data_IF_702191648768
#
_entry.id   IF_702191648768
#
_cell.length_a   1.000
_cell.length_b   1.000
_cell.length_c   1.000
_cell.angle_alpha   90.00
_cell.angle_beta   90.00
_cell.angle_gamma   90.00
#
_symmetry.space_group_name_H-M   'P 1'
#
loop_
_entity.id
_entity.type
_entity.pdbx_description
1 polymer ?
#
# COMPACT_ATOMS: atom_id res chain seq x y z
N UNK A 1 -56.21 20.77 5.47
CA UNK A 1 -57.06 20.30 4.73
C UNK A 1 -57.22 18.81 4.76
N UNK A 2 -58.51 18.37 3.37
CA UNK A 2 -58.77 16.74 3.16
C UNK A 2 -58.64 16.92 1.90
N UNK A 3 -57.98 15.50 1.22
CA UNK A 3 -57.82 14.20 0.50
C UNK A 3 -56.91 13.75 1.04
N UNK A 4 -57.35 12.08 1.38
CA UNK A 4 -58.89 11.33 0.94
C UNK A 4 -59.04 10.87 -0.68
N UNK A 5 -58.45 9.64 -1.09
CA UNK A 5 -59.17 8.67 -1.68
C UNK A 5 -58.05 7.37 -1.71
N UNK A 6 -58.72 6.49 -1.15
CA UNK A 6 -59.64 5.04 -1.46
C UNK A 6 -59.19 4.63 -3.01
N UNK A 7 -58.55 3.67 -2.47
CA UNK A 7 -58.85 2.07 -2.72
C UNK A 7 -59.49 1.56 -3.45
N UNK A 8 -59.17 0.38 -3.75
CA UNK A 8 -59.78 -0.95 -4.84
C UNK A 8 -59.16 -2.11 -4.89
N UNK A 9 -60.45 -3.30 -4.48
CA UNK A 9 -59.69 -4.36 -3.77
C UNK A 9 -60.47 -5.18 -4.90
N UNK A 10 -60.10 -6.41 -5.33
CA UNK A 10 -60.17 -7.65 -6.49
C UNK A 10 -59.92 -8.60 -6.41
N UNK A 11 -60.30 -10.14 -6.47
CA UNK A 11 -59.79 -11.39 -6.00
C UNK A 11 -60.35 -12.43 -7.31
N UNK A 12 -59.28 -13.43 -7.01
CA UNK A 12 -59.78 -14.86 -7.72
C UNK A 12 -59.36 -14.83 -9.39
N UNK A 13 -59.25 -16.56 -9.18
CA UNK A 13 -59.64 -16.45 -11.21
C UNK A 13 -58.24 -17.71 -11.35
N UNK A 14 -58.47 -18.77 -11.07
CA UNK A 14 -57.36 -19.84 -11.91
C UNK A 14 -58.39 -20.04 -13.65
N UNK A 15 -57.36 -20.67 -14.14
CA UNK A 15 -57.76 -21.16 -15.20
C UNK A 15 -56.61 -22.37 -15.80
N UNK A 16 -56.31 -23.00 -16.40
CA UNK A 16 -55.64 -24.51 -16.74
C UNK A 16 -55.22 -24.69 -18.18
N UNK A 17 -54.29 -25.58 -18.52
CA UNK A 17 -54.68 -25.97 -19.78
C UNK A 17 -54.00 -25.24 -20.91
N UNK A 18 -53.01 -25.67 -22.26
CA UNK A 18 -52.46 -26.77 -22.47
C UNK A 18 -51.52 -26.70 -23.57
N UNK A 19 -50.64 -27.59 -24.05
CA UNK A 19 -50.49 -27.63 -25.60
C UNK A 19 -51.28 -28.40 -26.75
N UNK A 20 -50.88 -28.49 -27.67
CA UNK A 20 -49.30 -27.78 -28.32
C UNK A 20 -49.35 -28.05 -30.18
N UNK A 21 -48.22 -28.06 -30.79
CA UNK A 21 -47.87 -28.06 -31.89
C UNK A 21 -48.80 -27.78 -32.87
N UNK A 22 -47.86 -27.41 -33.84
CA UNK A 22 -48.26 -28.07 -36.00
C UNK A 22 -47.11 -27.31 -36.65
N UNK A 23 -46.60 -27.77 -37.70
CA UNK A 23 -46.80 -28.43 -38.42
C UNK A 23 -46.93 -27.57 -39.70
N UNK A 24 -45.95 -27.41 -41.01
CA UNK A 24 -44.94 -28.12 -41.44
C UNK A 24 -44.46 -27.25 -43.06
N UNK A 25 -43.23 -27.37 -43.26
CA UNK A 25 -42.35 -27.59 -44.96
C UNK A 25 -42.79 -26.21 -45.14
N UNK A 26 -41.97 -25.39 -46.00
CA UNK A 26 -40.73 -26.08 -46.91
C UNK A 26 -40.68 -26.21 -48.61
N UNK A 27 -39.92 -25.79 -50.15
CA UNK A 27 -39.82 -25.69 -51.19
C UNK A 27 -40.36 -24.86 -51.94
N UNK A 28 -40.01 -23.99 -52.80
CA UNK A 28 -38.98 -24.11 -53.91
C UNK A 28 -38.23 -23.13 -54.92
N UNK A 29 -37.02 -22.97 -54.45
CA UNK A 29 -36.34 -23.65 -55.86
C UNK A 29 -36.36 -22.94 -57.41
N UNK A 30 -36.44 -21.81 -57.85
CA UNK A 30 -34.49 -21.95 -58.25
C UNK A 30 -34.46 -20.57 -58.77
N UNK A 31 -33.39 -19.91 -59.40
CA UNK A 31 -31.83 -20.09 -60.07
C UNK A 31 -30.91 -19.09 -60.11
N UNK A 32 -29.40 -19.33 -60.20
CA UNK A 32 -28.61 -18.69 -61.11
C UNK A 32 -28.22 -17.45 -61.30
N UNK A 33 -27.41 -16.79 -60.55
CA UNK A 33 -26.35 -16.35 -61.30
C UNK A 33 -24.89 -16.15 -60.59
N UNK A 34 -23.39 -16.38 -60.92
CA UNK A 34 -21.97 -16.67 -60.32
C UNK A 34 -21.25 -15.70 -59.54
N UNK A 35 -20.87 -16.40 -58.66
CA UNK A 35 -19.24 -16.40 -58.20
C UNK A 35 -18.70 -15.14 -57.34
N UNK A 36 -17.76 -15.32 -56.57
CA UNK A 36 -16.68 -14.73 -55.70
C UNK A 36 -17.38 -14.36 -54.75
N UNK A 37 -16.34 -14.24 -53.16
CA UNK A 37 -15.62 -14.64 -52.85
C UNK A 37 -15.29 -14.03 -51.44
N UNK A 38 -16.17 -14.53 -49.87
CA UNK A 38 -15.59 -14.70 -48.93
C UNK A 38 -16.34 -15.28 -48.14
N UNK A 39 -15.28 -15.90 -47.36
CA UNK A 39 -15.93 -17.34 -46.12
C UNK A 39 -15.31 -16.36 -44.61
N UNK A 40 -15.16 -15.78 -43.79
CA UNK A 40 -16.13 -16.85 -42.80
C UNK A 40 -17.24 -16.66 -41.80
N UNK A 41 -18.34 -16.05 -41.32
CA UNK A 41 -19.13 -17.85 -40.65
C UNK A 41 -18.55 -17.30 -39.17
N UNK A 42 -18.41 -17.57 -38.30
CA UNK A 42 -19.55 -17.40 -37.18
C UNK A 42 -20.18 -18.61 -36.38
N UNK A 43 -21.94 -17.79 -35.75
CA UNK A 43 -21.94 -18.84 -34.43
C UNK A 43 -21.57 -19.05 -33.08
N UNK A 44 -22.62 -18.37 -32.08
CA UNK A 44 -21.88 -19.06 -30.88
C UNK A 44 -22.31 -20.53 -30.41
N UNK A 45 -22.06 -21.52 -29.97
CA UNK A 45 -22.85 -22.06 -29.05
C UNK A 45 -22.30 -22.86 -27.51
N UNK A 46 -23.03 -21.80 -26.33
CA UNK A 46 -23.49 -22.77 -25.31
C UNK A 46 -22.01 -23.61 -24.82
N UNK A 47 -21.55 -23.79 -23.86
CA UNK A 47 -21.13 -24.72 -22.51
C UNK A 47 -21.52 -23.58 -21.27
N UNK A 48 -22.47 -24.38 -20.18
CA UNK A 48 -21.57 -25.39 -18.97
C UNK A 48 -21.14 -25.02 -17.93
N UNK A 49 -20.83 -24.43 -17.03
CA UNK A 49 -20.74 -25.07 -15.57
C UNK A 49 -18.85 -25.57 -15.80
N UNK A 50 -18.11 -24.47 -16.21
CA UNK A 50 -16.58 -24.80 -15.31
C UNK A 50 -16.95 -23.52 -14.12
N UNK A 51 -17.25 -24.15 -12.91
CA UNK A 51 -17.09 -23.75 -11.21
C UNK A 51 -15.63 -23.48 -11.41
N UNK A 52 -14.67 -22.06 -11.17
CA UNK A 52 -13.78 -21.95 -11.06
C UNK A 52 -13.85 -22.11 -9.59
N UNK A 53 -13.62 -22.77 -9.47
CA UNK A 53 -12.28 -22.83 -8.00
C UNK A 53 -11.28 -22.54 -8.75
N UNK A 54 -10.95 -21.19 -8.53
CA UNK A 54 -9.77 -20.77 -7.54
C UNK A 54 -9.62 -21.64 -6.14
N UNK A 55 -8.61 -22.83 -6.47
CA UNK A 55 -8.06 -23.18 -4.79
C UNK A 55 -7.18 -22.76 -4.73
N UNK A 56 -7.48 -21.42 -2.94
CA UNK A 56 -7.19 -21.08 -2.53
C UNK A 56 -5.68 -21.40 -2.56
N UNK A 57 -4.31 -21.15 -2.82
CA UNK A 57 -3.36 -21.36 -2.51
C UNK A 57 -3.41 -20.73 -0.81
N UNK A 58 -2.51 -20.67 0.19
CA UNK A 58 -2.83 -19.82 1.04
C UNK A 58 -1.17 -19.00 0.63
N UNK A 59 -1.32 -17.71 -0.21
CA UNK A 59 -0.51 -16.86 -0.80
C UNK A 59 -0.04 -16.55 1.12
N UNK A 60 1.87 -17.65 1.18
CA UNK A 60 2.64 -17.14 2.02
C UNK A 60 3.48 -16.52 1.60
N UNK A 61 3.15 -15.12 1.71
CA UNK A 61 4.12 -13.79 1.43
C UNK A 61 5.40 -13.81 2.35
N UNK A 62 6.18 -13.46 1.50
CA UNK A 62 7.74 -13.77 2.68
C UNK A 62 7.28 -12.46 3.25
N UNK A 63 8.15 -12.90 4.30
CA UNK A 63 8.53 -11.85 5.68
C UNK A 63 9.20 -10.60 5.18
N UNK A 64 8.74 -9.96 5.74
CA UNK A 64 8.51 -8.04 4.91
C UNK A 64 7.03 -7.35 5.56
N UNK A 65 7.30 -6.27 4.86
CA UNK A 65 6.34 -5.12 4.98
C UNK A 65 5.93 -4.88 3.84
N UNK A 66 4.45 -4.72 4.04
CA UNK A 66 3.52 -4.29 2.90
C UNK A 66 2.12 -3.60 3.44
N UNK A 67 2.01 -2.62 2.07
CA UNK A 67 0.96 -1.43 1.73
C UNK A 67 -0.42 -2.31 1.31
N UNK A 68 -1.70 -2.67 2.29
CA UNK A 68 -2.12 -2.94 2.09
C UNK A 68 -3.64 -2.88 1.98
N UNK A 69 -4.64 -3.01 2.04
CA UNK A 69 -6.19 -2.52 1.62
C UNK A 69 -6.94 -3.20 2.62
N UNK A 70 -7.69 -2.30 3.62
CA UNK A 70 -8.10 -2.52 5.00
C UNK A 70 -9.68 -2.26 4.93
N UNK A 71 -10.35 -3.16 4.45
CA UNK A 71 -12.18 -3.59 4.41
C UNK A 71 -12.76 -3.20 5.56
N UNK A 72 -14.01 -2.98 5.56
CA UNK A 72 -14.62 -3.03 7.46
C UNK A 72 -16.21 -2.71 6.90
N UNK A 73 -16.84 -3.14 7.68
CA UNK A 73 -18.35 -3.21 7.53
C UNK A 73 -18.28 -1.79 8.46
N UNK A 74 -17.58 -1.15 8.94
CA UNK A 74 -17.95 -0.25 10.51
C UNK A 74 -17.92 1.05 10.18
N UNK A 75 -18.50 2.17 9.42
CA UNK A 75 -18.29 3.90 9.20
C UNK A 75 -17.57 4.73 10.37
N UNK A 76 -17.21 3.58 11.68
CA UNK A 76 -16.83 4.37 12.83
C UNK A 76 -15.22 3.93 13.49
N UNK A 77 -14.73 2.89 12.16
CA UNK A 77 -13.57 2.31 12.60
C UNK A 77 -13.21 1.69 10.94
N UNK A 78 -12.39 2.82 10.53
CA UNK A 78 -12.01 2.59 9.31
C UNK A 78 -10.32 3.29 9.25
N UNK A 79 -9.76 3.03 8.76
CA UNK A 79 -8.53 3.58 8.20
C UNK A 79 -8.76 5.17 7.89
N UNK A 80 -7.67 6.23 8.30
CA UNK A 80 -7.62 7.45 7.96
C UNK A 80 -7.73 7.83 6.61
N UNK A 81 -8.77 9.17 5.98
CA UNK A 81 -8.47 9.59 4.86
C UNK A 81 -6.73 9.59 3.86
N UNK A 82 -5.83 10.25 5.14
CA UNK A 82 -4.69 10.62 4.52
C UNK A 82 -3.89 9.16 4.10
N UNK A 83 -4.30 7.82 4.10
CA UNK A 83 -3.48 6.66 3.58
C UNK A 83 -4.75 5.88 2.73
N UNK A 84 -5.23 6.73 2.32
CA UNK A 84 -6.52 6.08 1.12
C UNK A 84 -7.07 4.69 1.50
N UNK A 85 -7.31 4.76 2.53
CA UNK A 85 -7.85 2.82 3.06
C UNK A 85 -7.12 1.78 3.41
N UNK A 86 -5.94 2.13 3.51
CA UNK A 86 -4.42 1.62 3.28
C UNK A 86 -3.68 1.43 4.52
N UNK A 87 -3.88 -0.16 5.00
CA UNK A 87 -2.67 -0.99 6.76
C UNK A 87 -1.60 -1.01 6.00
N UNK A 88 0.01 -1.06 7.05
CA UNK A 88 1.08 -1.32 6.96
C UNK A 88 0.85 -2.64 7.63
N UNK A 89 0.93 -3.77 6.43
CA UNK A 89 0.87 -5.45 6.50
C UNK A 89 2.26 -5.63 7.21
N UNK A 90 2.38 -6.23 8.12
CA UNK A 90 3.90 -7.18 8.24
C UNK A 90 4.04 -8.17 9.00
N UNK A 91 4.80 -8.82 7.96
CA UNK A 91 4.93 -10.45 7.72
C UNK A 91 6.28 -10.87 8.39
N UNK A 92 6.70 -11.85 9.51
CA UNK A 92 7.26 -12.63 10.59
C UNK A 92 6.99 -13.64 10.61
N UNK A 93 7.82 -14.54 10.38
CA UNK A 93 7.63 -16.19 10.69
C UNK A 93 6.29 -16.95 10.24
N UNK A 94 5.63 -16.52 9.08
CA UNK A 94 5.00 -16.38 8.71
C UNK A 94 3.25 -15.66 9.33
N UNK A 95 3.26 -15.27 10.51
CA UNK A 95 2.45 -14.56 11.50
C UNK A 95 2.08 -13.34 10.91
N UNK A 96 0.91 -12.75 10.37
CA UNK A 96 0.50 -11.67 9.55
C UNK A 96 -0.24 -10.63 10.51
N UNK A 97 0.44 -9.34 10.65
CA UNK A 97 0.07 -8.50 11.44
C UNK A 97 -0.60 -6.90 10.84
N UNK A 98 -1.57 -6.69 10.73
CA UNK A 98 -2.15 -5.10 9.65
C UNK A 98 -2.03 -3.87 11.24
N UNK A 99 -1.23 -2.82 10.76
CA UNK A 99 -1.26 -1.51 11.71
C UNK A 99 -2.38 -0.57 10.83
N UNK A 100 -3.15 -0.10 11.42
CA UNK A 100 -4.56 0.56 10.96
C UNK A 100 -4.31 2.17 11.93
N UNK A 101 -4.02 3.00 11.00
CA UNK A 101 -3.93 4.74 11.79
C UNK A 101 -5.60 5.34 11.62
N UNK A 102 -6.53 5.38 12.43
CA UNK A 102 -8.01 5.74 12.31
C UNK A 102 -8.35 6.97 12.09
N UNK A 103 -9.41 7.14 11.55
CA UNK A 103 -9.67 8.39 11.98
C UNK A 103 -10.25 9.51 13.06
N UNK A 104 -9.92 9.00 14.73
CA UNK A 104 -10.53 8.97 15.60
C UNK A 104 -9.94 8.29 17.07
N UNK A 105 -9.15 8.98 17.63
CA UNK A 105 -8.60 7.69 19.13
C UNK A 105 -10.34 8.18 20.01
N UNK A 106 -11.11 7.58 19.23
CA UNK A 106 -12.89 6.94 19.42
C UNK A 106 -13.15 5.57 19.90
N UNK A 107 -12.27 4.57 19.81
CA UNK A 107 -12.06 3.65 19.93
C UNK A 107 -10.79 3.47 21.00
N UNK A 108 -11.50 2.77 22.21
CA UNK A 108 -10.32 2.52 23.32
C UNK A 108 -9.79 1.37 23.95
N UNK A 109 -10.38 -0.11 23.08
CA UNK A 109 -9.15 -1.26 23.15
C UNK A 109 -9.77 -1.96 21.37
N UNK A 110 -9.33 -2.87 21.21
CA UNK A 110 -9.74 -3.61 20.24
C UNK A 110 -9.36 -5.46 20.45
N UNK A 111 -10.57 -6.40 20.31
CA UNK A 111 -10.17 -7.88 20.36
C UNK A 111 -10.30 -8.72 18.74
N UNK A 112 -9.54 -9.81 18.57
CA UNK A 112 -9.45 -10.23 17.07
C UNK A 112 -10.50 -11.36 17.46
N UNK A 113 -11.74 -11.47 17.15
CA UNK A 113 -13.24 -12.20 17.78
C UNK A 113 -13.42 -11.22 18.19
N UNK A 114 -14.89 -12.47 18.78
CA UNK A 114 -16.18 -11.65 18.86
C UNK A 114 -16.21 -10.77 20.41
N UNK A 115 -17.00 -9.84 20.15
CA UNK A 115 -17.43 -8.96 21.71
C UNK A 115 -17.81 -9.55 22.53
N UNK A 116 -18.38 -11.05 22.47
CA UNK A 116 -18.85 -11.56 23.79
C UNK A 116 -17.52 -12.47 24.01
N UNK A 117 -16.00 -12.60 23.70
CA UNK A 117 -14.98 -13.24 23.50
C UNK A 117 -14.41 -12.38 24.87
N UNK A 118 -14.03 -11.39 23.94
CA UNK A 118 -13.60 -9.92 24.31
C UNK A 118 -13.90 -9.46 26.25
N UNK A 119 -15.24 -9.79 26.32
CA UNK A 119 -15.95 -9.73 27.99
C UNK A 119 -15.69 -11.25 28.53
N UNK A 120 -14.50 -11.89 27.99
CA UNK A 120 -14.01 -13.04 28.84
C UNK A 120 -12.59 -12.55 29.81
N UNK A 121 -12.87 -13.28 31.23
CA UNK A 121 -11.51 -13.80 31.93
C UNK A 121 -10.15 -13.92 31.14
N UNK A 122 -9.49 -13.06 30.58
CA UNK A 122 -8.31 -13.59 29.62
C UNK A 122 -8.22 -13.33 28.57
N UNK A 123 -9.27 -12.34 27.96
CA UNK A 123 -9.09 -11.95 26.70
C UNK A 123 -8.17 -11.04 26.52
N UNK A 124 -6.89 -11.19 25.54
CA UNK A 124 -5.90 -10.46 25.40
C UNK A 124 -6.64 -9.73 24.44
N UNK A 125 -7.02 -8.17 25.01
CA UNK A 125 -7.39 -7.10 24.50
C UNK A 125 -5.99 -6.46 23.71
N UNK A 126 -6.29 -6.06 22.13
CA UNK A 126 -5.44 -4.90 21.48
C UNK A 126 -5.55 -3.73 21.59
N UNK A 127 -4.67 -3.08 22.26
CA UNK A 127 -5.04 -1.34 22.73
C UNK A 127 -4.42 -0.37 21.77
N UNK A 128 -4.74 0.74 21.96
CA UNK A 128 -4.65 1.54 20.64
C UNK A 128 -2.71 2.17 20.77
N UNK A 129 -2.28 2.31 19.98
CA UNK A 129 -0.80 2.92 19.57
C UNK A 129 -1.41 4.72 19.27
N UNK A 130 -0.39 5.70 19.55
CA UNK A 130 -0.90 6.91 19.25
C UNK A 130 0.05 7.32 18.07
N UNK A 131 -0.75 7.96 16.87
CA UNK A 131 -0.23 7.65 15.51
C UNK A 131 -0.54 9.24 15.20
N UNK A 132 1.11 10.04 14.29
CA UNK A 132 0.81 11.51 14.18
C UNK A 132 0.50 11.17 12.13
N UNK A 133 -0.70 11.64 12.22
CA UNK A 133 -1.41 11.78 10.73
C UNK A 133 -1.01 13.15 10.07
N UNK A 134 0.18 13.12 9.01
CA UNK A 134 -0.58 14.76 8.10
C UNK A 134 -1.10 14.64 7.02
N UNK A 135 -2.64 15.85 6.95
CA UNK A 135 -3.23 15.64 6.10
C UNK A 135 -2.35 16.79 4.89
N UNK A 136 -3.12 16.62 3.25
CA UNK A 136 -2.36 17.19 2.26
C UNK A 136 -2.93 19.00 2.64
N UNK A 137 -3.78 19.35 3.51
CA UNK A 137 -3.13 20.67 3.70
C UNK A 137 -2.01 21.36 4.30
N UNK A 138 -1.32 20.15 5.07
CA UNK A 138 -0.22 20.32 6.04
C UNK A 138 -0.41 20.54 7.73
N UNK A 139 -1.77 20.10 8.07
CA UNK A 139 -2.62 20.03 9.09
C UNK A 139 -1.81 18.66 9.54
N UNK A 140 -1.68 18.59 10.88
CA UNK A 140 -1.30 17.57 11.40
C UNK A 140 -2.17 17.57 12.62
N UNK A 141 -2.59 15.56 13.05
CA UNK A 141 -3.43 15.52 14.60
C UNK A 141 -3.12 14.45 14.63
N UNK A 142 -2.97 13.70 15.90
CA UNK A 142 -2.73 12.67 16.35
C UNK A 142 -4.05 12.10 16.82
N UNK A 143 -4.23 10.15 16.26
CA UNK A 143 -5.06 9.59 15.97
C UNK A 143 -4.93 8.34 17.34
N UNK A 144 -5.63 7.23 16.73
CA UNK A 144 -4.79 6.05 17.23
C UNK A 144 -5.00 4.83 16.30
N UNK A 145 -3.97 4.34 16.19
CA UNK A 145 -4.15 3.06 15.25
C UNK A 145 -4.07 1.52 16.40
N UNK A 146 -4.21 0.60 15.52
CA UNK A 146 -4.46 -0.67 16.34
C UNK A 146 -3.39 -1.83 15.15
N UNK A 147 -3.17 -2.40 16.04
CA UNK A 147 -1.53 -3.89 15.43
C UNK A 147 -3.17 -5.12 15.39
N UNK A 148 -2.96 -5.63 14.20
CA UNK A 148 -4.06 -6.85 14.36
C UNK A 148 -3.79 -7.66 13.31
N UNK A 149 -3.96 -8.68 14.27
CA UNK A 149 -3.82 -10.10 13.59
C UNK A 149 -4.33 -10.79 12.07
N UNK A 150 -3.91 -10.96 11.12
CA UNK A 150 -4.77 -11.15 10.29
C UNK A 150 -4.03 -13.11 10.00
N UNK A 151 -5.54 -13.44 10.36
CA UNK A 151 -5.50 -14.69 9.76
C UNK A 151 -5.43 -15.90 8.88
N UNK A 152 -5.99 -15.19 7.69
CA UNK A 152 -5.76 -15.18 6.21
C UNK A 152 -6.00 -13.64 5.01
N UNK A 153 -5.12 -13.62 4.01
CA UNK A 153 -5.99 -12.38 3.45
C UNK A 153 -6.99 -13.02 2.26
N UNK A 154 -7.55 -11.94 1.87
CA UNK A 154 -8.92 -11.58 1.29
C UNK A 154 -10.17 -12.53 1.90
N UNK A 155 -9.77 -13.14 3.21
CA UNK A 155 -10.95 -13.53 3.65
C UNK A 155 -11.42 -12.66 4.73
N UNK A 156 -12.54 -12.37 5.21
CA UNK A 156 -13.73 -12.11 6.07
C UNK A 156 -13.48 -12.29 7.34
N UNK A 157 -13.06 -11.58 8.77
CA UNK A 157 -12.62 -12.31 9.61
C UNK A 157 -13.28 -11.12 11.00
N UNK A 158 -13.90 -11.39 11.92
CA UNK A 158 -14.14 -11.42 12.95
C UNK A 158 -13.64 -10.17 13.95
N UNK A 159 -14.47 -9.09 14.57
CA UNK A 159 -13.00 -8.06 15.08
C UNK A 159 -14.31 -7.24 15.86
N UNK A 160 -13.67 -6.97 17.14
CA UNK A 160 -14.42 -6.48 18.13
C UNK A 160 -13.71 -5.24 18.67
N UNK A 161 -14.68 -3.90 18.67
CA UNK A 161 -14.47 -2.95 19.30
C UNK A 161 -14.63 -2.22 20.13
N UNK A 162 -14.34 -2.13 21.19
CA UNK A 162 -14.82 -1.03 22.23
C UNK A 162 -14.83 0.46 22.09
N UNK A 163 -15.82 0.93 22.54
CA UNK A 163 -16.20 2.43 21.87
C UNK A 163 -16.08 3.02 23.64
N UNK A 164 -15.70 4.19 23.54
CA UNK A 164 -15.69 5.08 24.58
C UNK A 164 -16.74 5.56 25.84
N UNK A 165 -17.65 4.54 25.72
CA UNK A 165 -19.53 4.39 26.60
C UNK A 165 -19.30 2.81 26.89
N UNK A 166 -17.89 1.98 26.85
CA UNK A 166 -17.55 0.74 27.23
C UNK A 166 -18.61 -0.30 26.72
N UNK A 167 -19.10 -0.19 26.00
CA UNK A 167 -19.99 -0.79 24.81
C UNK A 167 -18.97 -1.65 23.35
N UNK A 168 -19.05 -3.13 23.75
CA UNK A 168 -18.09 -3.42 22.49
C UNK A 168 -19.15 -3.66 21.46
N UNK A 169 -18.59 -3.70 20.12
CA UNK A 169 -19.65 -3.94 19.02
C UNK A 169 -18.77 -4.63 17.69
N UNK A 170 -19.42 -5.93 17.60
CA UNK A 170 -18.64 -6.72 16.44
C UNK A 170 -19.02 -6.36 15.25
N UNK A 171 -17.99 -6.49 14.41
CA UNK A 171 -17.53 -5.86 12.94
C UNK A 171 -16.84 -7.36 12.33
N UNK A 172 -16.97 -6.75 10.83
CA UNK A 172 -16.36 -7.43 9.94
C UNK A 172 -15.28 -6.75 9.57
N UNK A 173 -13.98 -7.40 9.22
CA UNK A 173 -13.00 -6.99 8.32
C UNK A 173 -12.22 -7.54 7.37
N UNK A 174 -11.52 -7.21 6.57
CA UNK A 174 -10.70 -8.22 5.63
C UNK A 174 -9.03 -7.43 5.16
N UNK A 175 -8.35 -7.84 4.34
CA UNK A 175 -7.14 -7.13 4.19
C UNK A 175 -6.83 -7.80 2.85
N UNK A 176 -6.75 -7.27 1.59
CA UNK A 176 -6.50 -7.66 0.54
C UNK A 176 -5.70 -6.71 -0.01
N UNK A 177 -5.31 -7.56 -1.61
CA UNK A 177 -4.07 -6.33 -2.66
C UNK A 177 -2.84 -5.96 -1.41
N UNK A 178 -2.18 -6.79 -0.99
CA UNK A 178 -0.42 -6.53 -0.28
C UNK A 178 0.44 -6.40 -1.46
N UNK A 179 0.17 -5.33 -1.28
CA UNK A 179 1.50 -4.55 -1.91
C UNK A 179 2.82 -4.67 -1.09
N UNK A 180 4.20 -4.72 -1.88
CA UNK A 180 5.23 -4.59 -1.10
C UNK A 180 5.22 -3.55 -0.76
N UNK A 181 5.36 -2.60 0.66
CA UNK A 181 5.85 -1.34 0.35
C UNK A 181 7.06 -1.18 0.16
N UNK A 182 7.28 -0.21 -1.04
CA UNK A 182 8.34 0.50 -1.19
C UNK A 182 9.03 1.02 0.13
N UNK A 183 10.16 0.70 0.61
CA UNK A 183 10.62 0.35 2.24
C UNK A 183 10.62 1.88 2.88
N UNK A 184 9.64 2.28 3.43
CA UNK A 184 9.30 3.39 4.44
C UNK A 184 9.16 2.42 5.61
N UNK A 185 10.63 2.15 6.05
CA UNK A 185 10.91 2.34 7.53
C UNK A 185 10.61 3.62 7.94
N UNK A 186 10.32 3.38 9.10
CA UNK A 186 9.74 4.79 9.97
C UNK A 186 10.88 5.81 9.81
N UNK A 187 10.55 6.78 9.16
CA UNK A 187 11.44 7.55 8.87
C UNK A 187 12.15 8.35 9.29
N UNK A 188 13.18 8.17 10.27
CA UNK A 188 13.48 8.45 11.58
C UNK A 188 14.38 10.30 11.43
N UNK A 189 13.64 11.07 11.77
CA UNK A 189 14.18 12.42 11.61
C UNK A 189 15.31 12.77 12.74
N UNK A 190 15.88 13.97 12.07
CA UNK A 190 17.19 14.17 12.90
C UNK A 190 16.55 15.00 14.15
N UNK A 191 15.69 15.38 14.31
CA UNK A 191 15.09 16.19 15.38
C UNK A 191 14.28 15.25 16.68
N UNK A 192 13.87 13.29 16.26
CA UNK A 192 13.61 12.38 17.16
C UNK A 192 14.76 11.90 17.33
N UNK A 193 15.65 11.85 16.98
CA UNK A 193 16.91 11.12 17.39
C UNK A 193 17.89 12.59 18.30
N UNK A 194 17.19 13.84 18.47
CA UNK A 194 17.62 14.59 19.46
C UNK A 194 18.97 15.13 18.59
N UNK A 195 19.66 15.03 17.50
CA UNK A 195 20.58 15.96 17.32
C UNK A 195 20.98 17.13 17.07
N UNK A 196 21.60 17.76 17.82
CA UNK A 196 22.17 19.12 17.71
C UNK A 196 22.76 19.58 16.13
N UNK A 197 22.78 20.92 16.17
CA UNK A 197 23.70 21.49 15.03
C UNK A 197 24.97 21.27 15.09
N UNK A 198 25.34 20.50 14.11
CA UNK A 198 26.44 19.83 14.13
C UNK A 198 26.99 18.89 12.81
N UNK A 199 28.51 18.44 13.13
CA UNK A 199 29.09 17.67 11.84
C UNK A 199 28.90 15.87 12.55
N UNK A 200 28.51 15.02 11.51
CA UNK A 200 28.92 14.12 12.06
C UNK A 200 29.62 13.16 10.71
N UNK A 201 29.11 11.67 11.10
CA UNK A 201 29.45 10.29 10.28
C UNK A 201 28.24 9.59 10.37
N UNK A 202 28.03 8.57 9.28
CA UNK A 202 26.65 7.46 9.27
C UNK A 202 27.36 6.56 8.28
N UNK A 203 27.00 5.41 8.88
CA UNK A 203 26.74 4.42 7.37
C UNK A 203 26.49 4.37 6.56
N UNK A 204 26.35 4.88 4.69
CA UNK A 204 25.39 5.03 4.14
C UNK A 204 26.04 3.24 3.17
N UNK A 205 24.57 2.90 2.63
CA UNK A 205 24.78 2.02 1.48
C UNK A 205 23.75 2.42 0.27
N UNK A 206 24.60 2.18 -1.01
CA UNK A 206 24.49 2.34 -2.14
C UNK A 206 23.51 0.89 -3.00
N UNK A 207 22.61 0.26 -3.36
CA UNK A 207 21.86 -0.06 -4.16
C UNK A 207 21.49 0.10 -5.62
N UNK A 208 21.22 -1.13 -6.30
CA UNK A 208 21.07 -0.27 -7.67
C UNK A 208 21.65 -0.40 -8.82
N UNK A 209 21.11 0.47 -10.11
CA UNK A 209 22.13 -0.01 -11.08
C UNK A 209 22.95 -0.61 -11.62
N UNK A 210 23.96 -1.18 -11.49
CA UNK A 210 24.62 -2.72 -11.89
C UNK A 210 25.67 -3.09 -10.65
N UNK A 211 25.38 -2.94 -9.21
CA UNK A 211 26.36 -3.70 -8.60
C UNK A 211 27.57 -3.36 -8.29
N UNK A 212 27.84 -1.78 -9.18
CA UNK A 212 29.43 -1.55 -9.63
C UNK A 212 29.74 -0.46 -8.86
N UNK A 213 28.26 0.43 -8.51
CA UNK A 213 28.58 1.80 -8.22
C UNK A 213 28.48 1.40 -6.65
N UNK A 214 29.32 2.05 -6.08
CA UNK A 214 29.70 2.44 -4.35
C UNK A 214 29.54 4.06 -4.03
N UNK A 215 29.71 4.39 -3.08
CA UNK A 215 29.85 5.47 -1.79
C UNK A 215 30.82 5.19 -1.17
N UNK A 216 31.51 6.04 -0.83
CA UNK A 216 32.33 6.07 0.51
C UNK A 216 31.51 6.39 1.53
N UNK A 217 31.92 5.25 2.66
CA UNK A 217 31.27 4.96 3.85
C UNK A 217 31.76 4.75 5.29
N UNK A 218 31.86 5.55 5.86
CA UNK A 218 31.33 6.22 6.43
C UNK A 218 30.93 7.54 6.13
N UNK A 219 29.73 8.14 5.33
CA UNK A 219 29.79 9.49 4.82
C UNK A 219 29.62 10.31 6.05
N UNK A 220 29.70 12.04 5.00
CA UNK A 220 29.79 12.93 6.39
C UNK A 220 28.30 13.66 6.31
N UNK A 221 27.98 13.65 7.38
CA UNK A 221 26.72 14.87 7.74
C UNK A 221 26.88 15.81 8.12
N UNK A 222 26.35 17.10 7.65
CA UNK A 222 25.63 18.50 8.53
C UNK A 222 24.72 18.89 8.88
N UNK A 223 24.58 18.78 9.97
CA UNK A 223 22.86 19.46 10.53
C UNK A 223 23.04 20.90 11.06
N UNK A 224 21.91 21.64 10.42
CA UNK A 224 21.91 22.86 10.45
C UNK A 224 20.58 23.34 10.49
N UNK A 225 19.72 24.45 11.46
CA UNK A 225 18.23 24.36 11.61
C UNK A 225 17.45 23.07 11.13
N UNK A 226 17.81 22.05 11.80
CA UNK A 226 16.91 20.95 11.50
C UNK A 226 17.28 19.92 10.67
N UNK A 227 17.78 20.68 9.46
CA UNK A 227 18.21 20.12 7.94
C UNK A 227 19.43 19.41 8.09
N UNK A 228 19.49 18.00 7.33
CA UNK A 228 20.52 17.07 7.22
C UNK A 228 21.28 17.17 5.78
N UNK A 229 22.15 17.52 5.80
CA UNK A 229 22.88 17.22 4.36
C UNK A 229 24.11 16.34 4.42
N UNK A 230 24.08 15.33 3.63
CA UNK A 230 25.08 13.95 2.98
C UNK A 230 25.98 14.99 1.98
N UNK A 231 27.39 14.36 2.41
CA UNK A 231 28.34 14.61 1.31
C UNK A 231 28.51 13.59 1.33
N UNK A 232 28.38 12.84 -0.15
CA UNK A 232 28.39 11.71 -0.84
C UNK A 232 29.79 11.33 -1.77
N UNK A 233 30.65 11.09 -1.48
CA UNK A 233 31.77 10.47 -2.80
C UNK A 233 31.80 9.51 -3.06
N UNK A 234 31.41 9.22 -4.66
CA UNK A 234 31.17 8.18 -5.23
C UNK A 234 32.62 7.56 -5.96
N UNK A 235 32.24 6.38 -5.98
CA UNK A 235 33.29 5.49 -6.41
C UNK A 235 34.49 5.46 -7.62
N UNK A 236 33.42 6.46 -8.16
CA UNK A 236 34.04 6.93 -9.88
C UNK A 236 34.21 8.55 -10.40
N UNK A 237 34.78 9.27 -11.09
CA UNK A 237 34.70 10.74 -11.30
C UNK A 237 33.89 10.52 -12.63
N UNK A 238 32.64 9.74 -13.18
CA UNK A 238 31.82 9.96 -13.98
C UNK A 238 30.83 10.14 -13.77
N UNK A 239 30.15 10.93 -12.70
CA UNK A 239 28.77 10.99 -12.41
C UNK A 239 28.76 12.66 -12.52
N UNK A 240 27.59 13.28 -13.29
CA UNK A 240 27.88 14.25 -13.75
C UNK A 240 26.95 15.51 -12.60
N UNK A 241 25.86 14.71 -11.86
CA UNK A 241 24.37 14.82 -11.38
C UNK A 241 23.56 13.95 -10.76
N UNK A 242 23.64 14.08 -9.35
CA UNK A 242 22.08 13.51 -8.82
C UNK A 242 20.89 14.10 -9.20
N UNK A 243 19.77 13.19 -8.84
CA UNK A 243 18.46 13.47 -8.29
C UNK A 243 18.01 13.27 -7.25
N UNK A 244 17.26 13.94 -6.12
CA UNK A 244 17.02 13.48 -5.32
C UNK A 244 15.70 14.57 -4.97
N UNK A 245 14.26 13.63 -5.01
CA UNK A 245 13.15 13.95 -4.61
C UNK A 245 12.74 14.61 -6.05
N UNK A 246 13.31 14.79 -7.55
CA UNK A 246 13.02 15.63 -8.16
C UNK A 246 14.00 17.05 -8.77
N UNK A 247 14.59 16.95 -7.49
CA UNK A 247 15.38 18.21 -7.59
C UNK A 247 17.00 17.93 -7.97
N UNK A 248 17.75 18.61 -8.55
CA UNK A 248 19.14 17.63 -9.43
C UNK A 248 19.85 19.03 -8.49
N UNK A 249 21.01 17.92 -8.15
CA UNK A 249 22.57 18.37 -7.60
C UNK A 249 23.83 18.20 -7.86
N UNK A 250 24.18 19.14 -8.47
CA UNK A 250 25.80 19.19 -9.30
C UNK A 250 26.95 18.80 -8.16
N UNK A 251 28.19 18.33 -9.01
CA UNK A 251 29.73 18.04 -7.90
C UNK A 251 29.79 19.01 -7.47
N UNK A 252 30.20 19.18 -6.42
CA UNK A 252 30.77 19.81 -5.10
C UNK A 252 32.30 19.98 -5.49
N UNK A 253 32.65 19.56 -6.03
CA UNK A 253 34.27 18.73 -6.44
C UNK A 253 34.96 19.34 -7.82
N UNK A 254 35.77 19.50 -8.33
CA UNK A 254 36.65 19.12 -9.86
C UNK A 254 37.81 18.61 -9.55
N UNK A 255 38.21 18.32 -8.70
CA UNK A 255 39.46 16.37 -8.11
C UNK A 255 38.93 15.44 -7.75
N UNK A 256 39.08 14.32 -8.32
CA UNK A 256 38.96 13.05 -6.90
C UNK A 256 37.64 12.30 -7.87
N UNK A 257 36.75 11.66 -7.28
CA UNK A 257 36.14 10.92 -7.68
C UNK A 257 34.22 12.16 -7.91
N UNK A 258 33.40 11.94 -8.12
CA UNK A 258 32.14 13.07 -8.30
C UNK A 258 31.78 12.98 -6.92
N UNK A 259 31.63 13.58 -6.14
CA UNK A 259 31.27 14.11 -4.90
C UNK A 259 30.00 15.25 -4.82
N UNK A 260 29.15 14.77 -4.40
CA UNK A 260 27.56 15.43 -4.32
C UNK A 260 27.32 15.84 -2.77
N UNK A 261 26.78 17.27 -2.91
CA UNK A 261 26.29 17.40 -1.18
C UNK A 261 24.19 17.22 -1.37
N UNK A 262 23.40 16.70 -0.76
CA UNK A 262 22.09 16.14 -0.88
C UNK A 262 21.34 16.16 0.13
N UNK A 263 20.21 16.56 0.63
CA UNK A 263 19.36 16.66 1.44
C UNK A 263 19.18 14.99 1.64
N UNK A 264 19.07 14.72 3.11
CA UNK A 264 18.48 13.43 3.83
C UNK A 264 17.43 13.96 4.32
N UNK A 265 15.90 13.35 3.73
CA UNK A 265 14.84 13.53 4.38
C UNK A 265 14.42 12.94 5.93
N UNK A 266 14.98 11.64 6.24
CA UNK A 266 15.19 10.65 7.55
C UNK A 266 15.95 9.59 7.36
N UNK A 267 16.34 8.85 8.34
CA UNK A 267 17.11 7.51 8.70
C UNK A 267 16.76 6.52 8.64
N UNK A 268 17.10 5.61 8.45
CA UNK A 268 16.37 3.70 8.71
C UNK A 268 15.43 3.98 7.39
N UNK A 269 15.69 4.53 6.56
CA UNK A 269 14.44 4.30 5.35
C UNK A 269 15.17 4.63 3.69
N UNK A 270 14.29 3.76 2.44
CA UNK A 270 14.92 3.92 1.84
C UNK A 270 15.02 5.07 0.74
N UNK A 271 16.19 5.59 0.81
CA UNK A 271 15.69 6.85 -0.12
C UNK A 271 16.48 6.99 -1.83
N UNK A 272 15.46 6.70 -2.65
CA UNK A 272 15.67 6.81 -3.80
C UNK A 272 16.57 8.01 -4.95
N UNK A 273 17.31 7.85 -5.65
CA UNK A 273 18.00 8.79 -6.23
C UNK A 273 18.26 8.14 -7.86
N UNK A 274 18.60 9.37 -8.40
CA UNK A 274 19.00 9.00 -9.64
C UNK A 274 20.26 9.41 -10.38
N UNK A 275 21.17 8.85 -10.38
CA UNK A 275 22.64 9.46 -10.71
C UNK A 275 23.33 9.29 -12.36
N UNK A 276 23.02 10.62 -12.97
CA UNK A 276 23.70 10.86 -14.67
C UNK A 276 25.32 9.91 -15.03
N UNK A 277 25.75 9.21 -14.97
CA UNK A 277 27.01 8.94 -15.22
C UNK A 277 27.31 8.98 -17.17
N UNK A 278 28.40 9.73 -16.86
CA UNK A 278 29.06 9.65 -18.73
C UNK A 278 29.79 8.90 -18.80
N UNK A 279 30.01 7.96 -18.30
CA UNK A 279 31.03 7.03 -18.40
C UNK A 279 30.86 5.75 -19.84
N UNK A 280 29.91 5.74 -20.52
CA UNK A 280 29.42 5.65 -21.20
C UNK A 280 29.42 6.26 -22.64
N UNK A 281 29.96 6.69 -22.76
CA UNK A 281 30.06 7.66 -23.95
C UNK A 281 29.22 8.41 -24.61
N UNK A 282 27.85 7.97 -24.46
CA UNK A 282 26.14 8.80 -23.62
C UNK A 282 25.87 8.95 -22.29
N UNK A 283 25.32 10.16 -22.24
CA UNK A 283 25.22 10.34 -20.63
C UNK A 283 23.94 9.61 -20.07
N UNK A 284 24.17 8.33 -19.20
CA UNK A 284 22.31 7.74 -18.66
C UNK A 284 22.20 7.89 -17.06
N UNK A 285 21.27 8.83 -16.94
CA UNK A 285 20.20 8.44 -15.66
C UNK A 285 20.10 7.12 -15.17
N UNK A 286 20.63 6.91 -14.22
CA UNK A 286 20.54 4.92 -13.25
C UNK A 286 19.81 5.79 -12.31
N UNK A 287 19.04 4.70 -11.78
CA UNK A 287 18.36 4.12 -10.71
C UNK A 287 18.86 3.89 -9.74
N UNK A 288 18.99 4.01 -8.43
CA UNK A 288 20.13 3.84 -7.13
C UNK A 288 19.25 4.11 -5.70
N UNK A 289 19.41 3.48 -4.95
CA UNK A 289 18.37 3.65 -3.39
C UNK A 289 19.98 3.74 -2.28
N UNK A 290 19.62 4.83 -1.80
CA UNK A 290 20.56 5.02 -0.68
C UNK A 290 19.94 4.28 0.59
N UNK A 291 20.25 4.04 1.83
CA UNK A 291 20.20 4.02 3.15
C UNK A 291 21.17 4.60 3.96
N UNK A 292 20.91 4.98 5.19
CA UNK A 292 21.30 5.67 6.27
C UNK A 292 21.20 5.36 7.78
N UNK A 293 22.41 4.45 8.15
CA UNK A 293 21.90 3.78 9.26
C UNK A 293 21.37 4.45 10.63
N UNK A 294 20.39 5.26 11.60
CA UNK A 294 20.86 6.15 12.14
C UNK A 294 21.31 5.73 13.69
N UNK A 295 21.86 4.05 13.51
CA UNK A 295 22.64 3.86 14.54
C UNK A 295 24.38 3.58 14.62
N UNK A 296 24.60 4.31 13.38
CA UNK A 296 26.05 4.52 13.27
C UNK A 296 26.37 5.90 13.13
N UNK A 297 25.15 6.54 13.78
CA UNK A 297 25.44 8.29 13.92
C UNK A 297 26.50 8.41 14.73
N UNK A 298 28.05 9.05 14.22
CA UNK A 298 28.81 10.01 15.76
C UNK A 298 28.97 11.17 15.03
N UNK A 299 29.65 11.91 16.16
CA UNK A 299 29.80 13.61 15.82
C UNK A 299 31.31 13.49 15.43
N UNK A 300 31.77 14.48 14.88
CA UNK A 300 33.04 14.43 14.49
C UNK A 300 33.40 15.64 15.45
N UNK A 301 34.54 14.93 15.77
CA UNK A 301 35.59 15.48 17.07
C UNK A 301 36.49 16.74 16.33
N UNK A 302 36.57 17.88 17.11
CA UNK A 302 36.63 19.28 16.56
C UNK A 302 38.74 19.55 16.90
#
# INVERSE_FOLDING_TARGET
MKRKFILALCTLGMFTLSGGYHVVMAQADAAEETALEDETTGADEKSEEEQAKEDTEKDVLEDGVYTAEFDTDSTMFHVNEAYDGKGTLTVEDGEMTIHVSLVSKSIVNLFPGTAKDAQKDGAELLKPTTDSVTYNDGYTEEVYGFDIPVPALDEEFDVAILGKKGTWYDHKVSVSDPVPAEETGEVVTAEELGLEDGNYTVEVTLEGGSGKATVESPAKLEIKDGKVQAELVWSSPNYDYMIVDGEKYTMTNTEGNSTFEVPVAGFDSKLDVKADTVAMSTPHEIDYTLFFDSATIEPVEK
#
